data_IF_053679028235
#
_entry.id   IF_053679028235
#
_cell.length_a   1.000
_cell.length_b   1.000
_cell.length_c   1.000
_cell.angle_alpha   90.00
_cell.angle_beta   90.00
_cell.angle_gamma   90.00
#
_symmetry.space_group_name_H-M   'P 1'
#
loop_
_entity.id
_entity.type
_entity.pdbx_description
1 polymer ?
#
# COMPACT_ATOMS: atom_id res chain seq x y z
N UNK A 1 -36.88 -18.38 -14.13
CA UNK A 1 -35.74 -18.20 -14.21
C UNK A 1 -35.35 -17.96 -12.95
N UNK A 2 -35.04 -18.72 -11.67
CA UNK A 2 -34.41 -18.41 -10.58
C UNK A 2 -33.52 -17.86 -10.45
N UNK A 3 -33.46 -16.65 -9.41
CA UNK A 3 -32.32 -15.45 -9.61
C UNK A 3 -31.32 -16.41 -8.60
N UNK A 4 -30.54 -16.17 -9.03
CA UNK A 4 -29.65 -16.53 -8.47
C UNK A 4 -28.68 -15.88 -7.24
N UNK A 5 -28.84 -15.82 -6.16
CA UNK A 5 -28.43 -14.81 -4.87
C UNK A 5 -26.90 -15.24 -4.65
N UNK A 6 -26.31 -14.24 -5.39
CA UNK A 6 -24.74 -14.40 -5.20
C UNK A 6 -24.14 -14.47 -3.87
N UNK A 7 -24.04 -15.45 -3.74
CA UNK A 7 -22.83 -16.18 -2.61
C UNK A 7 -21.94 -14.89 -1.90
N UNK A 8 -22.05 -13.79 -2.60
CA UNK A 8 -20.65 -12.66 -1.90
C UNK A 8 -21.56 -11.57 -0.95
N UNK A 9 -22.64 -11.49 -0.60
CA UNK A 9 -23.66 -11.22 0.78
C UNK A 9 -23.61 -12.11 1.86
N UNK A 10 -23.84 -13.06 1.53
CA UNK A 10 -23.63 -14.43 3.24
C UNK A 10 -22.76 -13.77 3.61
N UNK A 11 -21.49 -14.20 3.30
CA UNK A 11 -20.08 -13.92 4.11
C UNK A 11 -20.12 -12.25 4.91
N UNK A 12 -20.23 -11.41 4.10
CA UNK A 12 -20.27 -10.21 5.06
C UNK A 12 -21.24 -9.87 5.88
N UNK A 13 -22.83 -10.64 6.09
CA UNK A 13 -23.13 -10.76 6.89
C UNK A 13 -22.72 -11.60 8.17
N UNK A 14 -22.44 -13.22 7.75
CA UNK A 14 -21.68 -14.27 8.56
C UNK A 14 -20.32 -13.02 9.79
N UNK A 15 -19.68 -12.07 8.97
CA UNK A 15 -18.83 -11.78 9.92
C UNK A 15 -19.10 -10.79 10.43
N UNK A 16 -20.24 -9.80 10.33
CA UNK A 16 -21.29 -9.10 11.13
C UNK A 16 -21.34 -9.46 12.25
N UNK A 17 -22.24 -10.75 12.11
CA UNK A 17 -22.90 -11.41 13.02
C UNK A 17 -21.67 -11.72 14.11
N UNK A 18 -20.73 -12.48 13.37
CA UNK A 18 -19.69 -13.01 13.99
C UNK A 18 -19.34 -11.46 15.36
N UNK A 19 -18.56 -10.59 14.49
CA UNK A 19 -17.80 -9.44 15.36
C UNK A 19 -18.72 -8.93 16.32
N UNK A 20 -19.56 -8.03 15.89
CA UNK A 20 -20.95 -7.55 16.92
C UNK A 20 -21.73 -8.46 17.74
N UNK A 21 -21.88 -9.69 17.63
CA UNK A 21 -22.71 -10.61 18.45
C UNK A 21 -22.23 -11.92 18.84
N UNK A 22 -20.98 -12.45 18.54
CA UNK A 22 -20.12 -13.40 18.41
C UNK A 22 -21.28 -14.43 18.43
N UNK A 23 -22.25 -14.41 17.43
CA UNK A 23 -23.43 -15.95 16.97
C UNK A 23 -22.34 -16.53 15.80
N UNK A 24 -21.94 -18.27 16.32
CA UNK A 24 -21.37 -18.89 15.36
C UNK A 24 -22.46 -19.28 14.45
N UNK A 25 -21.60 -20.00 13.47
CA UNK A 25 -22.21 -20.82 11.96
C UNK A 25 -22.67 -21.90 12.64
N UNK A 26 -24.35 -22.29 12.46
CA UNK A 26 -24.68 -23.26 12.67
C UNK A 26 -23.98 -24.35 12.41
N UNK A 27 -23.99 -25.93 12.88
CA UNK A 27 -23.45 -26.99 12.52
C UNK A 27 -23.67 -27.17 11.50
N UNK A 28 -22.53 -28.20 10.64
CA UNK A 28 -22.14 -28.07 9.28
C UNK A 28 -22.14 -27.26 8.58
N UNK A 29 -22.80 -25.94 8.91
CA UNK A 29 -22.46 -24.35 8.13
C UNK A 29 -20.99 -23.86 7.83
N UNK A 30 -20.61 -23.31 6.60
CA UNK A 30 -19.19 -22.39 6.69
C UNK A 30 -19.36 -21.58 7.85
N UNK A 31 -18.07 -21.96 8.51
CA UNK A 31 -18.05 -20.32 9.15
C UNK A 31 -17.04 -19.17 8.31
N UNK A 32 -17.76 -18.30 9.24
CA UNK A 32 -17.32 -16.62 8.94
C UNK A 32 -15.96 -16.44 8.68
N UNK A 33 -15.17 -16.07 7.79
CA UNK A 33 -14.03 -15.23 8.12
C UNK A 33 -13.59 -14.70 9.55
N UNK A 34 -14.13 -13.98 9.93
CA UNK A 34 -13.89 -13.29 11.10
C UNK A 34 -14.27 -14.40 12.17
N UNK A 35 -15.01 -15.34 12.19
CA UNK A 35 -15.20 -16.63 13.87
C UNK A 35 -13.82 -17.55 13.06
N UNK A 36 -13.29 -18.09 12.02
CA UNK A 36 -12.24 -18.40 11.77
C UNK A 36 -10.79 -17.79 12.07
N UNK A 37 -10.62 -16.53 11.74
CA UNK A 37 -9.72 -15.79 12.52
C UNK A 37 -9.53 -15.92 13.99
N UNK A 38 -10.62 -15.59 14.60
CA UNK A 38 -10.50 -15.59 16.19
C UNK A 38 -10.46 -16.89 16.92
N UNK A 39 -11.38 -18.01 16.00
CA UNK A 39 -10.92 -19.65 16.56
C UNK A 39 -9.11 -20.09 15.97
N UNK A 40 -8.52 -19.18 15.69
CA UNK A 40 -6.90 -19.67 14.96
C UNK A 40 -7.08 -20.73 13.91
N UNK A 41 -7.96 -20.69 13.31
CA UNK A 41 -8.29 -21.91 11.93
C UNK A 41 -7.96 -21.07 10.79
N UNK A 42 -8.08 -19.74 10.69
CA UNK A 42 -7.19 -18.86 9.37
C UNK A 42 -5.95 -18.29 10.07
N UNK A 43 -5.08 -19.01 9.62
CA UNK A 43 -3.91 -18.88 9.69
C UNK A 43 -3.87 -17.11 8.56
N UNK A 44 -3.48 -16.24 9.13
CA UNK A 44 -3.49 -14.89 8.02
C UNK A 44 -2.01 -15.44 7.19
N UNK A 45 -2.04 -15.75 5.67
CA UNK A 45 -0.99 -15.67 5.28
C UNK A 45 -0.36 -14.47 5.20
N UNK A 46 -0.41 -13.09 5.37
CA UNK A 46 -0.34 -12.02 5.43
C UNK A 46 1.36 -12.02 6.11
N UNK A 47 2.05 -11.74 5.68
CA UNK A 47 3.05 -11.29 6.32
C UNK A 47 3.26 -10.32 6.63
N UNK A 48 4.05 -10.52 8.08
CA UNK A 48 3.96 -9.38 9.10
C UNK A 48 5.39 -8.81 9.32
N UNK A 49 5.71 -7.69 9.80
CA UNK A 49 6.62 -6.97 10.14
C UNK A 49 7.48 -8.34 11.60
N UNK A 50 6.92 -8.54 12.57
CA UNK A 50 6.95 -9.80 13.81
C UNK A 50 7.42 -10.83 12.71
N UNK A 51 6.32 -11.00 12.02
CA UNK A 51 6.89 -12.77 11.39
C UNK A 51 8.15 -12.63 10.58
N UNK A 52 8.67 -11.66 9.80
CA UNK A 52 9.53 -11.42 9.27
C UNK A 52 10.82 -11.28 10.07
N UNK A 53 11.00 -10.61 11.07
CA UNK A 53 11.82 -9.95 11.66
C UNK A 53 12.24 -11.39 13.11
N UNK A 54 11.00 -12.27 12.80
CA UNK A 54 11.13 -13.25 14.17
C UNK A 54 10.86 -13.13 15.61
N UNK A 55 9.50 -11.66 15.81
CA UNK A 55 9.42 -11.63 16.57
C UNK A 55 8.07 -11.89 17.36
N UNK A 56 7.98 -12.21 18.54
CA UNK A 56 7.05 -12.52 19.43
C UNK A 56 6.44 -11.97 19.99
N UNK A 57 5.19 -11.02 19.35
CA UNK A 57 4.25 -10.48 19.96
C UNK A 57 3.48 -10.60 20.79
N UNK A 58 3.75 -12.00 21.38
CA UNK A 58 3.03 -12.04 22.58
C UNK A 58 4.07 -11.33 24.30
N UNK A 59 5.62 -11.07 23.66
CA UNK A 59 6.36 -10.45 24.61
C UNK A 59 6.07 -8.75 24.49
N UNK A 60 5.79 -8.18 25.79
CA UNK A 60 5.88 -6.30 25.07
C UNK A 60 6.87 -6.33 24.50
N UNK A 61 8.09 -6.25 24.78
CA UNK A 61 8.99 -5.69 24.12
C UNK A 61 9.26 -6.10 22.57
N UNK A 62 8.96 -6.98 22.36
CA UNK A 62 9.38 -7.38 21.01
C UNK A 62 7.91 -6.93 20.38
N UNK A 63 6.73 -7.13 20.84
CA UNK A 63 5.49 -6.53 19.99
C UNK A 63 6.17 -5.03 20.40
N UNK A 64 6.08 -4.04 21.10
CA UNK A 64 7.06 -2.88 21.07
C UNK A 64 7.83 -2.62 19.24
N UNK A 65 8.85 -3.07 19.19
CA UNK A 65 9.52 -3.21 18.44
C UNK A 65 9.18 -3.71 17.05
N UNK A 66 8.00 -4.32 16.55
CA UNK A 66 7.48 -4.57 15.83
C UNK A 66 6.61 -3.60 15.35
N UNK A 67 5.92 -2.68 16.39
CA UNK A 67 4.84 -1.87 16.41
C UNK A 67 5.79 -0.68 15.94
N UNK A 68 7.11 0.19 16.24
CA UNK A 68 8.24 0.85 16.02
C UNK A 68 8.32 1.05 14.64
N UNK A 69 9.18 -0.47 14.32
CA UNK A 69 9.24 -0.35 12.35
C UNK A 69 8.09 -0.29 11.83
N UNK A 70 6.80 -0.73 12.31
CA UNK A 70 6.00 -0.34 11.23
C UNK A 70 5.41 0.87 11.16
N UNK A 71 5.26 2.05 11.95
CA UNK A 71 4.57 3.18 12.62
C UNK A 71 6.13 4.54 12.02
N UNK A 72 7.14 3.61 11.88
CA UNK A 72 8.48 4.77 10.69
C UNK A 72 8.56 4.63 9.16
N UNK A 73 7.59 3.26 9.03
CA UNK A 73 7.54 3.71 7.30
C UNK A 73 6.29 4.63 6.68
N UNK A 74 6.97 5.78 6.26
CA UNK A 74 5.06 6.36 5.47
C UNK A 74 5.60 5.50 4.57
N UNK A 75 4.31 5.19 4.03
CA UNK A 75 4.25 4.81 2.46
C UNK A 75 4.09 5.61 1.37
N UNK A 76 3.47 6.62 1.85
CA UNK A 76 3.43 7.91 0.93
C UNK A 76 4.54 8.51 0.57
N UNK A 77 5.25 8.86 1.64
CA UNK A 77 6.56 9.12 1.47
C UNK A 77 7.38 8.56 0.48
N UNK A 78 7.52 7.60 0.86
CA UNK A 78 8.31 6.51 0.25
C UNK A 78 8.47 6.59 -1.26
N UNK A 79 6.76 6.35 -2.06
CA UNK A 79 6.13 6.25 -3.13
C UNK A 79 6.77 7.64 -3.59
N UNK A 80 7.24 8.68 -2.70
CA UNK A 80 7.05 10.47 -3.56
C UNK A 80 8.80 10.05 -3.76
N UNK A 81 9.45 9.74 -3.03
CA UNK A 81 10.86 9.30 -3.12
C UNK A 81 11.40 8.53 -4.81
N UNK A 82 10.69 7.96 -5.09
CA UNK A 82 10.86 6.88 -6.12
C UNK A 82 10.49 7.47 -7.16
N UNK A 83 9.41 8.34 -7.29
CA UNK A 83 8.70 9.08 -8.49
C UNK A 83 9.76 10.38 -8.22
N UNK A 84 10.15 10.86 -7.81
CA UNK A 84 11.54 11.47 -8.00
C UNK A 84 12.69 11.40 -8.06
N UNK A 85 13.30 9.97 -7.91
CA UNK A 85 14.01 9.65 -8.25
C UNK A 85 14.16 8.98 -9.97
N UNK A 86 13.09 8.71 -10.25
CA UNK A 86 12.51 8.27 -12.01
C UNK A 86 12.64 9.13 -12.46
N UNK A 87 12.21 10.56 -11.80
CA UNK A 87 12.04 12.09 -13.13
C UNK A 87 13.32 12.38 -12.81
N UNK A 88 14.14 12.69 -11.60
CA UNK A 88 15.34 13.48 -11.61
C UNK A 88 16.43 12.73 -12.25
N UNK A 89 16.44 11.86 -12.05
CA UNK A 89 17.40 10.47 -13.21
C UNK A 89 16.82 10.08 -14.65
N UNK A 90 15.87 11.04 -14.68
CA UNK A 90 15.50 11.05 -16.44
C UNK A 90 15.12 9.40 -16.85
N UNK A 91 14.88 8.42 -15.83
CA UNK A 91 14.45 6.79 -15.87
C UNK A 91 13.29 6.91 -16.61
N UNK A 92 13.18 5.17 -16.89
CA UNK A 92 11.78 5.08 -17.51
C UNK A 92 10.71 4.83 -16.72
N UNK A 93 9.38 5.08 -17.16
CA UNK A 93 8.58 5.10 -15.79
C UNK A 93 8.65 3.27 -15.10
N UNK A 94 8.65 2.23 -16.00
CA UNK A 94 8.79 1.20 -16.23
C UNK A 94 10.27 0.70 -14.94
N UNK A 95 10.99 1.76 -14.43
CA UNK A 95 11.88 1.33 -13.34
C UNK A 95 11.85 1.19 -11.92
N UNK A 96 10.22 2.01 -11.70
CA UNK A 96 9.78 1.46 -10.80
C UNK A 96 9.28 0.19 -10.27
N UNK A 97 9.09 -0.66 -11.40
CA UNK A 97 8.68 -2.44 -11.81
C UNK A 97 9.97 -3.12 -11.82
N UNK A 98 11.47 -2.55 -11.89
CA UNK A 98 12.54 -3.57 -11.94
C UNK A 98 12.25 -4.46 -10.85
N UNK A 99 12.24 -5.54 -11.26
CA UNK A 99 12.76 -6.65 -10.04
C UNK A 99 13.70 -6.65 -9.03
N UNK A 100 14.68 -6.47 -9.62
CA UNK A 100 16.08 -6.42 -8.28
C UNK A 100 15.85 -5.10 -7.72
N UNK A 101 15.89 -3.98 -8.04
CA UNK A 101 14.81 -2.65 -6.98
C UNK A 101 14.32 -2.81 -6.32
N UNK A 102 12.69 -3.86 -6.49
CA UNK A 102 12.09 -4.31 -5.76
C UNK A 102 12.83 -4.93 -4.69
N UNK A 103 13.49 -5.98 -4.62
CA UNK A 103 13.90 -6.79 -4.08
C UNK A 103 14.69 -6.18 -2.75
N UNK A 104 15.64 -5.02 -3.42
CA UNK A 104 16.40 -4.40 -3.27
C UNK A 104 15.78 -3.52 -1.83
N UNK A 105 14.75 -2.68 -2.54
CA UNK A 105 14.21 -2.31 -1.38
C UNK A 105 13.31 -2.78 -0.09
N UNK A 106 12.66 -4.39 -0.60
CA UNK A 106 12.30 -5.54 0.57
C UNK A 106 12.99 -5.67 1.13
N UNK A 107 14.52 -5.84 0.66
CA UNK A 107 15.53 -6.26 1.94
C UNK A 107 16.16 -5.83 2.52
N UNK A 108 16.02 -3.81 2.27
CA UNK A 108 16.13 -3.13 3.20
C UNK A 108 15.27 -2.47 4.02
N UNK A 109 13.80 -2.86 3.79
CA UNK A 109 12.43 -2.63 4.38
C UNK A 109 11.37 -3.53 4.09
N UNK A 110 11.37 -4.49 4.37
CA UNK A 110 10.46 -5.55 4.63
C UNK A 110 9.18 -4.68 4.70
N UNK A 111 8.70 -3.43 5.22
CA UNK A 111 7.30 -2.86 5.30
C UNK A 111 6.83 -2.71 3.43
N UNK A 112 8.01 -2.18 2.69
CA UNK A 112 7.57 -1.75 1.63
C UNK A 112 6.63 -2.84 0.69
N UNK A 113 7.09 -4.39 0.53
CA UNK A 113 6.31 -5.08 -0.11
C UNK A 113 4.93 -5.61 1.53
N UNK A 114 5.20 -5.22 2.52
CA UNK A 114 4.37 -5.71 3.35
C UNK A 114 3.10 -4.72 3.00
N UNK A 115 3.19 -3.44 2.96
CA UNK A 115 2.11 -2.19 2.78
C UNK A 115 2.44 -2.22 1.42
N UNK A 116 2.71 -2.81 0.37
CA UNK A 116 2.59 -3.13 -0.77
C UNK A 116 2.87 -1.46 -1.36
N UNK A 117 3.99 -1.01 -0.95
CA UNK A 117 4.66 0.06 -1.29
C UNK A 117 4.89 0.30 -2.57
N UNK A 118 5.86 -0.63 -3.73
CA UNK A 118 6.06 -0.51 -4.76
C UNK A 118 5.08 -0.08 -5.65
N UNK A 119 5.43 0.50 -6.39
CA UNK A 119 4.56 1.49 -8.04
C UNK A 119 4.26 0.87 -9.22
N UNK A 120 3.52 0.68 -9.81
CA UNK A 120 3.68 0.22 -11.22
C UNK A 120 3.93 1.43 -11.88
N UNK A 121 4.38 1.20 -12.80
CA UNK A 121 4.54 2.28 -13.88
C UNK A 121 3.26 3.36 -14.47
N UNK A 122 2.15 2.75 -14.37
CA UNK A 122 0.93 3.28 -14.38
C UNK A 122 0.84 3.83 -13.12
N UNK A 123 1.01 3.83 -12.19
CA UNK A 123 0.66 4.39 -10.74
C UNK A 123 1.83 5.38 -10.83
N UNK A 124 3.04 5.46 -11.20
CA UNK A 124 3.95 6.39 -11.22
C UNK A 124 3.52 7.88 -12.22
N UNK A 125 3.17 7.32 -13.41
CA UNK A 125 2.46 8.25 -14.42
C UNK A 125 1.52 9.00 -13.89
N UNK A 126 0.75 8.46 -12.83
CA UNK A 126 -0.89 9.03 -12.51
C UNK A 126 -0.62 10.14 -11.39
N UNK A 127 0.72 9.73 -10.53
CA UNK A 127 1.16 10.63 -9.53
C UNK A 127 1.81 11.96 -10.76
N UNK A 128 2.08 11.76 -11.71
CA UNK A 128 2.87 13.05 -11.94
C UNK A 128 2.00 14.14 -12.88
N UNK A 129 1.03 13.24 -13.07
CA UNK A 129 -0.38 14.17 -13.72
C UNK A 129 -0.79 14.90 -12.64
N UNK A 130 -1.16 14.13 -11.59
CA UNK A 130 -1.52 14.71 -10.15
C UNK A 130 -1.28 15.87 -9.94
N UNK A 131 0.24 15.66 -9.80
CA UNK A 131 1.04 16.88 -9.45
C UNK A 131 1.17 18.09 -10.36
N UNK A 132 1.30 17.25 -12.03
CA UNK A 132 1.18 18.67 -12.88
C UNK A 132 0.25 19.57 -12.46
N UNK A 133 -1.49 18.71 -12.42
CA UNK A 133 -2.36 19.29 -12.35
C UNK A 133 -2.69 20.14 -11.15
N UNK A 134 -2.09 20.01 -9.86
CA UNK A 134 -1.75 20.51 -8.67
C UNK A 134 -0.85 21.63 -9.02
N UNK A 135 -0.01 21.82 -9.70
CA UNK A 135 0.85 22.53 -9.61
C UNK A 135 0.55 23.79 -10.63
N UNK A 136 0.39 23.12 -12.11
CA UNK A 136 -0.36 23.94 -13.44
C UNK A 136 -0.69 25.41 -13.67
N UNK A 137 -1.55 25.37 -12.45
CA UNK A 137 -1.94 27.10 -12.42
C UNK A 137 -1.38 27.88 -11.90
N UNK A 138 -0.63 27.33 -10.64
CA UNK A 138 0.39 28.58 -10.15
C UNK A 138 1.99 28.46 -10.95
N UNK A 139 2.31 27.49 -11.64
CA UNK A 139 3.17 27.84 -13.11
C UNK A 139 3.01 28.65 -13.60
N UNK A 140 1.67 28.64 -14.90
CA UNK A 140 1.34 29.35 -15.34
C UNK A 140 1.05 31.12 -14.63
N UNK A 141 0.97 31.01 -13.28
CA UNK A 141 0.91 32.62 -13.17
C UNK A 141 2.11 33.10 -12.71
N UNK A 142 2.98 32.55 -12.21
CA UNK A 142 4.41 33.05 -12.45
C UNK A 142 4.92 33.03 -13.61
N UNK A 143 4.79 32.59 -14.75
CA UNK A 143 5.17 32.70 -15.73
C UNK A 143 4.82 33.94 -16.14
N UNK A 144 3.21 34.08 -16.22
CA UNK A 144 2.59 34.95 -16.85
C UNK A 144 3.23 36.53 -15.89
N UNK A 145 3.23 36.53 -14.89
CA UNK A 145 3.93 37.62 -14.05
C UNK A 145 5.26 38.00 -13.78
N UNK A 146 6.00 37.34 -14.98
CA UNK A 146 7.79 37.74 -14.54
C UNK A 146 8.12 37.23 -15.83
N UNK A 147 7.60 38.33 -17.26
CA UNK A 147 7.72 38.62 -18.58
C UNK A 147 9.19 38.61 -18.62
N UNK A 148 10.45 37.97 -19.24
CA UNK A 148 11.88 38.20 -19.53
C UNK A 148 12.87 37.65 -18.47
N UNK A 149 12.19 37.62 -17.14
CA UNK A 149 13.12 36.72 -16.42
C UNK A 149 13.49 35.39 -16.08
N UNK A 150 13.23 34.83 -17.40
CA UNK A 150 12.97 33.05 -17.44
C UNK A 150 14.02 32.73 -18.62
N UNK A 151 15.50 31.77 -17.89
CA UNK A 151 15.80 31.50 -19.35
C UNK A 151 15.48 29.86 -19.17
N UNK A 152 15.68 29.24 -20.41
CA UNK A 152 15.10 28.22 -20.78
C UNK A 152 16.52 27.11 -21.21
N UNK A 153 17.03 26.33 -21.27
CA UNK A 153 17.53 25.57 -21.20
C UNK A 153 17.36 23.88 -21.91
N UNK A 154 17.73 23.16 -22.88
CA UNK A 154 17.08 22.12 -23.19
C UNK A 154 18.33 21.29 -23.11
N UNK A 155 18.27 19.91 -22.44
CA UNK A 155 19.57 19.27 -22.30
C UNK A 155 19.04 18.16 -23.18
N UNK A 156 19.97 17.56 -24.00
CA UNK A 156 19.48 16.79 -25.61
C UNK A 156 20.22 15.29 -24.78
#
# INVERSE_FOLDING_TARGET
TIASFTSSGLQNAANHLWREHKTPAPEGEKKSTAQLKSEGALKSNQLTIASVSKLDVNKPTEQNIANNITSRFDKQYFQRMLVELIVSSNQSLSFAENPILQETFDYLNPSVSIQHANLTARAVRYKIIQEYGRHRQKVIEVLRNSPGAFHFSFDG
#
